data_IF_841725946894
#
_entry.id   IF_841725946894
#
_cell.length_a   1.000
_cell.length_b   1.000
_cell.length_c   1.000
_cell.angle_alpha   90.00
_cell.angle_beta   90.00
_cell.angle_gamma   90.00
#
_symmetry.space_group_name_H-M   'P 1'
#
loop_
_entity.id
_entity.type
_entity.pdbx_description
1 polymer ?
#
# COMPACT_ATOMS: atom_id res chain seq x y z
N UNK A 1 -12.13 10.69 21.14
CA UNK A 1 -11.66 9.47 20.18
C UNK A 1 -10.33 8.66 21.15
N UNK A 2 -11.01 7.49 21.71
CA UNK A 2 -9.88 6.20 21.82
C UNK A 2 -8.97 5.84 20.74
N UNK A 3 -7.94 5.51 20.56
CA UNK A 3 -7.22 4.58 19.32
C UNK A 3 -6.98 3.28 20.35
N UNK A 4 -6.63 2.25 19.54
CA UNK A 4 -6.14 0.91 19.89
C UNK A 4 -6.26 0.41 21.19
N UNK A 5 -4.81 0.81 22.08
CA UNK A 5 -4.64 0.22 23.11
C UNK A 5 -5.66 0.82 24.34
N UNK A 6 -6.17 2.09 24.16
CA UNK A 6 -7.61 2.50 25.12
C UNK A 6 -8.80 1.94 24.68
N UNK A 7 -9.32 2.02 23.60
CA UNK A 7 -10.37 0.94 23.07
C UNK A 7 -10.54 -0.48 23.67
N UNK A 8 -9.37 -0.96 23.41
CA UNK A 8 -9.57 -2.58 24.19
C UNK A 8 -10.01 -2.80 25.78
N UNK A 9 -9.56 -2.05 26.38
CA UNK A 9 -9.92 -1.82 27.98
C UNK A 9 -11.09 -1.05 28.49
N UNK A 10 -12.11 -0.36 27.29
CA UNK A 10 -13.53 0.00 27.18
C UNK A 10 -14.15 -0.71 26.56
N UNK A 11 -13.75 -2.00 25.96
CA UNK A 11 -14.60 -2.63 25.18
C UNK A 11 -15.37 -3.87 26.14
N UNK A 12 -16.77 -3.70 26.00
CA UNK A 12 -17.20 -4.97 27.08
C UNK A 12 -16.62 -6.64 26.61
N UNK A 13 -17.33 -7.16 27.51
CA UNK A 13 -16.75 -8.88 27.22
C UNK A 13 -17.20 -9.24 25.94
N UNK A 14 -16.30 -9.55 25.08
CA UNK A 14 -16.59 -9.88 23.27
C UNK A 14 -17.56 -11.71 23.67
N UNK A 15 -18.77 -12.13 23.03
CA UNK A 15 -18.99 -13.66 23.33
C UNK A 15 -17.70 -14.47 22.52
N UNK A 16 -17.55 -15.36 23.32
CA UNK A 16 -17.08 -16.40 22.91
C UNK A 16 -17.40 -17.05 21.12
N UNK A 17 -16.55 -17.68 20.47
CA UNK A 17 -16.87 -18.41 19.25
C UNK A 17 -16.05 -17.77 18.45
N UNK A 18 -16.36 -18.68 17.07
CA UNK A 18 -15.74 -17.90 15.93
C UNK A 18 -17.08 -17.05 14.89
N UNK A 19 -16.34 -16.01 15.18
CA UNK A 19 -16.76 -14.38 14.22
C UNK A 19 -15.69 -13.82 14.21
N UNK A 20 -15.68 -12.83 13.13
CA UNK A 20 -15.05 -11.79 12.64
C UNK A 20 -15.63 -10.20 12.43
N UNK A 21 -16.61 -9.94 12.85
CA UNK A 21 -17.65 -8.84 12.87
C UNK A 21 -18.06 -8.84 14.10
N UNK A 22 -18.60 -7.53 14.60
CA UNK A 22 -18.90 -7.82 16.33
C UNK A 22 -19.19 -5.78 15.90
N UNK A 23 -21.05 -5.70 16.25
CA UNK A 23 -21.80 -4.37 16.76
C UNK A 23 -21.82 -4.06 18.14
N UNK A 24 -21.36 -3.30 18.68
CA UNK A 24 -21.62 -2.76 19.92
C UNK A 24 -22.19 -1.70 19.78
N UNK A 25 -23.34 -1.90 20.31
CA UNK A 25 -24.59 -0.66 20.95
C UNK A 25 -24.91 -0.69 21.91
N UNK A 26 -25.49 0.49 22.31
CA UNK A 26 -26.05 1.00 23.80
C UNK A 26 -27.61 0.11 23.53
N UNK A 27 -27.71 -0.68 24.70
CA UNK A 27 -28.87 -1.05 25.00
C UNK A 27 -29.76 -0.32 25.66
N UNK A 28 -31.29 -0.41 25.73
CA UNK A 28 -32.36 0.40 26.32
C UNK A 28 -31.64 0.40 28.24
N UNK A 29 -31.18 -0.57 28.57
CA UNK A 29 -30.95 -0.91 29.96
C UNK A 29 -29.88 -0.10 30.28
N UNK A 30 -28.92 0.75 29.14
CA UNK A 30 -27.71 1.36 29.64
C UNK A 30 -26.83 0.79 29.74
N UNK A 31 -26.72 -0.41 29.15
CA UNK A 31 -25.46 -1.75 28.97
C UNK A 31 -25.51 -2.03 27.46
N UNK A 32 -23.70 -2.07 26.95
CA UNK A 32 -23.94 -2.64 26.15
C UNK A 32 -23.66 -3.92 25.57
N UNK A 33 -24.73 -4.02 24.51
CA UNK A 33 -25.07 -5.10 23.59
C UNK A 33 -24.41 -5.36 22.58
N UNK A 34 -23.79 -6.44 22.59
CA UNK A 34 -22.85 -7.28 21.45
C UNK A 34 -23.25 -8.12 20.66
N UNK A 35 -23.46 -7.90 19.25
CA UNK A 35 -23.98 -8.76 17.79
C UNK A 35 -23.05 -9.17 17.79
N UNK A 36 -22.60 -10.51 17.31
CA UNK A 36 -21.52 -10.80 16.35
C UNK A 36 -21.93 -11.56 15.50
N UNK A 37 -21.07 -11.81 13.91
CA UNK A 37 -21.62 -12.53 13.19
C UNK A 37 -20.34 -12.85 11.99
N UNK A 38 -20.45 -13.90 11.47
CA UNK A 38 -19.35 -14.72 10.48
C UNK A 38 -19.82 -13.33 9.40
N UNK A 39 -18.74 -12.24 8.85
CA UNK A 39 -18.82 -11.32 7.76
C UNK A 39 -18.12 -12.24 6.56
N UNK A 40 -18.25 -12.21 5.23
CA UNK A 40 -16.73 -12.23 4.37
C UNK A 40 -16.36 -11.66 3.85
N UNK A 41 -14.93 -11.14 4.24
CA UNK A 41 -14.11 -9.92 4.15
C UNK A 41 -13.79 -9.83 2.49
N UNK A 42 -13.62 -9.20 1.86
CA UNK A 42 -13.10 -8.55 0.64
C UNK A 42 -11.75 -9.25 0.55
N UNK A 43 -10.90 -9.71 -0.68
CA UNK A 43 -9.36 -10.04 -0.30
C UNK A 43 -9.35 -9.77 -1.70
N UNK A 44 -7.97 -9.92 -1.52
CA UNK A 44 -7.04 -9.36 -2.69
C UNK A 44 -6.94 -10.77 -3.29
N UNK A 45 -7.70 -11.00 -4.94
CA UNK A 45 -7.52 -11.97 -5.60
C UNK A 45 -6.44 -11.76 -6.58
N UNK A 46 -5.95 -11.35 -7.19
CA UNK A 46 -4.40 -11.59 -7.97
C UNK A 46 -3.69 -11.97 -7.08
N UNK A 47 -2.91 -12.66 -6.66
CA UNK A 47 -2.03 -13.57 -5.61
C UNK A 47 -1.02 -14.40 -6.62
N UNK A 48 -0.30 -13.78 -7.15
CA UNK A 48 0.83 -14.63 -8.53
C UNK A 48 1.88 -14.59 -8.08
N UNK A 49 2.35 -13.87 -6.37
CA UNK A 49 3.39 -14.63 -5.89
C UNK A 49 3.59 -15.98 -5.20
N UNK A 50 4.86 -16.84 -5.06
CA UNK A 50 4.46 -17.78 -4.33
C UNK A 50 4.80 -17.46 -2.45
N UNK A 51 5.17 -16.86 -2.57
CA UNK A 51 5.32 -16.44 -0.50
C UNK A 51 4.21 -15.68 -0.11
N UNK A 52 3.56 -16.12 0.96
CA UNK A 52 2.55 -15.96 1.89
C UNK A 52 3.12 -15.77 3.43
N UNK A 53 2.52 -14.66 4.12
CA UNK A 53 2.99 -14.34 5.20
C UNK A 53 1.96 -13.68 6.05
N UNK A 54 1.68 -14.47 7.52
CA UNK A 54 0.71 -14.24 7.84
C UNK A 54 0.73 -13.29 8.81
N UNK A 55 0.13 -12.00 9.58
CA UNK A 55 0.07 -10.45 9.30
C UNK A 55 0.42 -11.03 10.61
N UNK A 56 0.17 -12.21 11.30
CA UNK A 56 0.29 -11.89 13.24
C UNK A 56 1.78 -12.27 13.39
N UNK A 57 2.45 -12.82 11.99
CA UNK A 57 4.44 -13.15 12.49
C UNK A 57 4.85 -11.60 12.37
N UNK A 58 4.62 -10.27 11.60
CA UNK A 58 5.25 -9.58 11.23
C UNK A 58 5.37 -8.58 12.87
N UNK A 59 6.71 -8.46 13.31
CA UNK A 59 7.00 -7.55 14.34
C UNK A 59 6.48 -6.11 13.83
N UNK A 60 5.97 -4.92 13.95
CA UNK A 60 6.05 -3.69 13.25
C UNK A 60 6.83 -2.85 14.46
N UNK A 61 8.26 -2.56 13.61
CA UNK A 61 8.83 -1.41 14.17
C UNK A 61 8.12 0.34 14.11
N UNK A 62 7.63 0.83 13.15
CA UNK A 62 7.02 2.03 12.76
C UNK A 62 6.24 1.93 11.61
N UNK A 63 5.07 2.42 12.03
CA UNK A 63 4.14 3.44 10.90
C UNK A 63 4.81 4.24 10.10
N UNK A 64 5.15 3.98 9.13
CA UNK A 64 5.36 4.65 7.57
C UNK A 64 3.96 5.92 7.32
N UNK A 65 3.01 5.68 6.64
CA UNK A 65 1.93 5.95 6.81
C UNK A 65 0.50 4.87 7.09
N UNK A 66 -0.80 5.28 6.76
CA UNK A 66 -2.03 4.45 7.30
C UNK A 66 -1.52 3.29 6.09
N UNK A 67 -1.67 2.73 6.34
CA UNK A 67 -1.74 1.29 6.09
C UNK A 67 0.02 0.86 5.30
N UNK A 68 0.51 1.92 5.93
CA UNK A 68 2.19 1.18 5.37
C UNK A 68 3.14 0.78 7.00
N UNK A 69 3.54 -0.15 6.90
CA UNK A 69 4.09 -0.06 8.04
C UNK A 69 5.86 -0.67 7.77
N UNK A 70 7.02 0.07 8.67
CA UNK A 70 8.27 -0.96 8.44
C UNK A 70 8.00 -2.36 9.14
N UNK A 71 8.36 -2.95 8.90
CA UNK A 71 8.31 -4.42 9.73
C UNK A 71 9.76 -5.18 9.50
N UNK A 72 9.83 -6.05 10.99
CA UNK A 72 10.44 -7.49 10.97
C UNK A 72 9.58 -8.81 10.38
N UNK A 73 9.60 -9.62 9.89
CA UNK A 73 9.70 -10.96 9.29
C UNK A 73 10.35 -11.92 9.47
N UNK A 74 10.43 -12.99 10.22
CA UNK A 74 11.38 -13.73 10.14
C UNK A 74 11.74 -14.56 8.80
N UNK A 75 11.52 -14.76 7.94
CA UNK A 75 11.16 -14.58 6.25
C UNK A 75 12.78 -13.89 5.85
N UNK A 76 12.82 -12.70 6.57
CA UNK A 76 13.49 -11.70 6.10
C UNK A 76 14.82 -11.38 6.18
N UNK A 77 15.68 -11.44 5.97
CA UNK A 77 17.06 -10.93 6.83
C UNK A 77 17.13 -9.21 7.21
N UNK A 78 16.28 -8.42 6.67
CA UNK A 78 16.11 -6.94 6.84
C UNK A 78 14.80 -6.61 6.38
N UNK A 79 14.56 -5.38 7.66
CA UNK A 79 12.90 -4.66 7.45
C UNK A 79 12.37 -4.67 6.31
N UNK A 80 11.48 -5.25 5.96
CA UNK A 80 10.51 -4.87 4.78
C UNK A 80 9.74 -3.72 5.14
N UNK A 81 9.04 -3.54 4.12
CA UNK A 81 7.07 -2.39 3.81
C UNK A 81 6.25 -3.53 3.84
N UNK A 82 5.42 -3.25 4.78
CA UNK A 82 4.04 -4.30 4.67
C UNK A 82 3.14 -3.10 4.39
N UNK A 83 2.46 -3.43 3.45
CA UNK A 83 1.27 -2.55 2.74
C UNK A 83 0.08 -3.18 2.48
N UNK A 84 -1.04 -2.66 3.82
CA UNK A 84 -2.66 -3.51 3.65
C UNK A 84 -3.49 -3.08 3.84
N UNK A 85 -4.90 -3.67 3.16
CA UNK A 85 -6.05 -3.04 3.54
C UNK A 85 -6.36 -2.46 4.80
N UNK A 86 -6.96 -1.85 6.02
CA UNK A 86 -7.40 -2.27 7.10
C UNK A 86 -8.94 -1.94 6.90
N UNK A 87 -9.48 -1.56 5.98
CA UNK A 87 -11.16 -1.56 6.01
C UNK A 87 -11.00 -2.35 4.60
N UNK A 88 -12.66 -3.18 4.46
CA UNK A 88 -13.01 -3.54 3.26
C UNK A 88 -12.90 -3.05 1.80
N UNK A 89 -12.70 -1.89 1.61
CA UNK A 89 -12.62 -0.56 0.81
C UNK A 89 -11.59 -0.34 0.25
N UNK A 90 -10.81 -0.03 1.24
CA UNK A 90 -8.94 -0.45 0.66
C UNK A 90 -8.93 -1.28 0.18
N UNK A 91 -9.12 -3.13 -0.18
CA UNK A 91 -8.79 -4.02 -0.72
C UNK A 91 -8.66 -3.08 -2.30
N UNK A 92 -9.27 -3.33 -2.88
CA UNK A 92 -9.46 -2.74 -4.26
C UNK A 92 -8.22 -1.98 -4.97
N UNK A 93 -7.84 -1.09 -3.86
CA UNK A 93 -6.58 -0.39 -3.80
C UNK A 93 -5.33 -1.45 -3.70
N UNK A 94 -5.68 -2.23 -2.83
CA UNK A 94 -4.27 -2.96 -2.78
C UNK A 94 -4.44 -4.24 -3.94
N UNK A 95 -5.78 -4.32 -4.27
CA UNK A 95 -5.81 -5.38 -5.58
C UNK A 95 -5.09 -4.51 -7.24
N UNK A 96 -5.33 -3.52 -7.22
CA UNK A 96 -4.57 -2.77 -8.61
C UNK A 96 -3.32 -2.56 -8.41
N UNK A 97 -2.74 -2.49 -7.27
CA UNK A 97 -1.45 -2.26 -6.68
C UNK A 97 -0.58 -3.59 -7.05
N UNK A 98 -1.22 -4.31 -6.44
CA UNK A 98 -0.53 -5.71 -6.76
C UNK A 98 -0.65 -6.33 -7.60
N UNK A 99 -1.39 -6.04 -8.66
CA UNK A 99 -1.91 -6.12 -10.08
C UNK A 99 -0.35 -5.38 -10.75
N UNK A 100 -0.39 -4.16 -10.57
CA UNK A 100 0.83 -3.46 -11.25
C UNK A 100 1.92 -4.07 -10.88
N UNK A 101 2.45 -4.75 -9.59
CA UNK A 101 3.57 -5.11 -9.29
C UNK A 101 4.07 -6.37 -10.23
N UNK A 102 2.81 -6.94 -10.31
CA UNK A 102 3.35 -8.12 -11.55
C UNK A 102 3.48 -7.61 -12.83
N UNK A 103 2.93 -6.51 -13.21
CA UNK A 103 3.46 -6.03 -14.32
C UNK A 103 4.90 -5.34 -14.35
N UNK A 104 5.25 -4.99 -13.53
CA UNK A 104 6.55 -4.27 -13.41
C UNK A 104 7.64 -5.46 -12.97
N UNK A 105 7.33 -6.70 -12.14
CA UNK A 105 8.35 -6.88 -11.71
C UNK A 105 9.30 -7.61 -12.06
N UNK A 106 10.63 -7.72 -11.89
CA UNK A 106 11.88 -7.89 -12.98
C UNK A 106 12.28 -7.13 -13.90
N UNK A 107 11.60 -5.65 -13.93
CA UNK A 107 12.02 -4.33 -14.54
C UNK A 107 12.32 -3.45 -13.49
N UNK A 108 12.94 -3.50 -12.40
CA UNK A 108 13.59 -2.44 -11.84
C UNK A 108 12.86 -0.95 -11.82
N UNK A 109 11.60 -1.25 -11.50
CA UNK A 109 10.81 0.32 -11.81
C UNK A 109 10.83 0.75 -10.17
N UNK A 110 10.16 -0.07 -9.67
CA UNK A 110 10.10 0.12 -8.17
C UNK A 110 10.18 -0.84 -7.13
N UNK A 111 10.24 -1.15 -5.67
CA UNK A 111 10.46 -1.51 -4.91
C UNK A 111 10.23 -3.31 -5.34
N UNK A 112 10.83 -4.43 -5.33
CA UNK A 112 10.43 -5.48 -5.33
C UNK A 112 9.61 -5.98 -4.38
N UNK A 113 8.61 -6.43 -5.04
CA UNK A 113 7.59 -7.27 -4.48
C UNK A 113 8.17 -8.94 -3.69
N UNK A 114 8.20 -8.61 -2.55
CA UNK A 114 8.31 -10.13 -1.40
C UNK A 114 7.61 -10.94 -1.11
N UNK A 115 6.40 -10.70 -1.30
CA UNK A 115 5.36 -11.58 -0.90
C UNK A 115 3.71 -10.98 -0.76
N UNK A 116 2.61 -11.95 -0.55
CA UNK A 116 1.73 -11.61 -0.14
C UNK A 116 1.23 -11.37 1.44
N UNK A 117 0.47 -10.72 1.55
CA UNK A 117 0.17 -10.54 2.94
C UNK A 117 -1.10 -11.20 3.57
N UNK A 118 -1.11 -12.21 4.75
CA UNK A 118 -2.41 -12.47 4.92
C UNK A 118 -2.98 -12.56 6.18
N UNK A 119 -4.26 -12.70 6.57
CA UNK A 119 -4.86 -12.51 7.58
C UNK A 119 -5.91 -13.71 7.83
N UNK A 120 -5.68 -14.41 8.40
CA UNK A 120 -6.65 -15.73 8.58
C UNK A 120 -6.86 -16.90 7.38
N UNK A 121 -5.34 -17.04 6.57
CA UNK A 121 -5.59 -17.48 4.90
C UNK A 121 -6.16 -16.65 4.00
N UNK A 122 -6.69 -15.27 4.15
CA UNK A 122 -7.43 -14.18 3.07
C UNK A 122 -6.45 -13.44 2.91
N UNK A 123 -5.98 -12.80 1.70
CA UNK A 123 -4.61 -12.06 1.08
C UNK A 123 -5.48 -10.78 1.79
N UNK A 124 -4.42 -9.73 2.34
CA UNK A 124 -5.11 -8.61 2.70
C UNK A 124 -4.31 -7.38 2.26
N UNK A 125 -3.05 -7.82 1.83
CA UNK A 125 -1.80 -6.83 1.44
C UNK A 125 -0.65 -7.04 0.81
N UNK A 126 0.79 -6.90 0.93
CA UNK A 126 1.71 -7.74 0.76
C UNK A 126 3.01 -6.75 1.32
N UNK A 127 4.06 -7.73 1.44
CA UNK A 127 5.29 -7.22 1.54
C UNK A 127 6.52 -7.16 0.20
N UNK A 128 6.99 -5.69 0.09
CA UNK A 128 7.87 -5.20 -0.90
C UNK A 128 8.79 -4.49 -0.02
N UNK A 129 10.42 -4.32 -0.90
CA UNK A 129 11.27 -3.85 -0.45
C UNK A 129 11.22 -2.47 -0.38
N UNK A 130 12.27 -2.36 1.76
CA UNK A 130 12.76 -1.29 2.28
C UNK A 130 13.65 -0.15 1.29
N UNK A 131 13.13 0.38 0.93
CA UNK A 131 14.72 1.50 -0.02
C UNK A 131 15.07 2.38 1.14
N UNK A 132 16.04 1.94 1.46
CA UNK A 132 16.78 3.02 2.40
C UNK A 132 17.55 3.74 1.21
N UNK A 133 18.18 5.19 2.31
CA UNK A 133 18.98 6.15 1.57
C UNK A 133 18.36 7.15 0.33
N UNK A 134 16.89 7.04 0.68
CA UNK A 134 16.19 7.43 -0.55
C UNK A 134 15.59 8.99 -0.09
N UNK A 135 15.64 10.10 -1.10
CA UNK A 135 14.79 11.19 -0.99
C UNK A 135 13.67 11.11 -1.84
N UNK A 136 12.46 12.04 -1.75
CA UNK A 136 11.59 12.11 -2.59
C UNK A 136 12.23 13.10 -3.73
N UNK A 137 11.68 12.65 -5.02
CA UNK A 137 12.40 13.93 -6.25
C UNK A 137 12.06 15.30 -5.58
N UNK A 138 12.92 15.54 -6.51
CA UNK A 138 12.65 16.89 -6.78
C UNK A 138 12.68 17.75 -8.32
N UNK A 139 13.06 19.32 -8.57
CA UNK A 139 12.68 19.42 -10.09
C UNK A 139 13.64 19.02 -11.01
N UNK A 140 15.10 18.81 -10.25
CA UNK A 140 16.37 18.53 -10.53
C UNK A 140 16.24 16.97 -11.21
N UNK A 141 15.68 16.30 -10.42
CA UNK A 141 15.78 14.65 -10.78
C UNK A 141 14.44 14.50 -11.88
N UNK A 142 14.35 15.60 -13.02
CA UNK A 142 13.34 14.85 -13.54
C UNK A 142 13.50 14.22 -14.73
N UNK A 143 14.94 14.18 -15.39
CA UNK A 143 15.70 13.45 -16.12
C UNK A 143 15.40 11.51 -15.92
N UNK A 144 15.97 11.81 -14.25
CA UNK A 144 15.70 10.02 -13.74
C UNK A 144 14.39 9.92 -13.74
N UNK A 145 13.57 10.34 -13.53
CA UNK A 145 12.00 10.47 -13.35
C UNK A 145 11.32 10.09 -14.62
N UNK A 146 11.53 10.61 -15.70
CA UNK A 146 11.38 10.70 -16.98
C UNK A 146 12.11 9.33 -17.72
N UNK A 147 13.18 8.78 -16.99
CA UNK A 147 13.64 8.07 -17.32
C UNK A 147 13.32 6.14 -16.78
N UNK A 148 12.82 6.35 -15.46
CA UNK A 148 12.46 5.32 -14.81
C UNK A 148 10.67 5.01 -15.32
N UNK A 149 9.54 6.49 -15.66
CA UNK A 149 8.58 6.32 -16.54
C UNK A 149 8.49 5.90 -17.32
N UNK A 150 9.61 6.22 -18.23
CA UNK A 150 9.20 5.45 -19.72
C UNK A 150 9.40 3.90 -20.18
N UNK A 151 10.13 3.27 -18.79
CA UNK A 151 10.46 2.10 -18.99
C UNK A 151 8.98 1.59 -18.60
N UNK A 152 8.71 1.98 -17.89
CA UNK A 152 7.05 2.21 -17.08
C UNK A 152 6.20 1.89 -17.93
N UNK A 153 5.74 3.06 -19.02
CA UNK A 153 5.54 3.02 -20.26
C UNK A 153 5.79 2.09 -21.50
N UNK A 154 7.09 1.63 -21.49
CA UNK A 154 7.42 0.66 -22.41
C UNK A 154 7.15 -0.43 -22.21
N UNK A 155 6.22 -0.95 -20.98
CA UNK A 155 5.62 -2.26 -20.60
C UNK A 155 4.07 -1.92 -21.25
N UNK A 156 3.69 -1.01 -22.09
CA UNK A 156 2.55 -0.10 -21.41
C UNK A 156 1.09 -0.13 -20.97
N UNK A 157 1.80 0.32 -19.60
CA UNK A 157 1.86 0.45 -18.50
C UNK A 157 1.50 2.24 -18.05
N UNK A 158 0.41 2.83 -17.60
CA UNK A 158 0.14 4.40 -16.91
C UNK A 158 0.35 4.37 -15.68
N UNK A 159 1.23 5.04 -15.07
CA UNK A 159 1.06 4.93 -13.35
C UNK A 159 -0.62 5.75 -12.88
N UNK A 160 -0.50 6.93 -13.48
CA UNK A 160 -2.07 7.55 -13.04
C UNK A 160 -1.66 8.42 -12.23
N UNK A 161 -0.50 8.78 -11.77
CA UNK A 161 -0.12 9.89 -9.86
C UNK A 161 1.35 10.06 -10.37
N UNK A 162 1.86 10.90 -11.23
CA UNK A 162 3.45 11.18 -11.17
C UNK A 162 3.62 12.49 -10.25
N UNK A 163 3.30 12.42 -9.17
CA UNK A 163 3.35 13.43 -8.23
C UNK A 163 5.07 13.10 -7.75
N UNK A 164 5.36 14.07 -7.13
CA UNK A 164 7.19 14.35 -6.50
C UNK A 164 6.95 13.17 -5.65
N UNK A 165 5.68 12.85 -4.54
CA UNK A 165 5.86 11.98 -3.63
C UNK A 165 5.98 10.63 -3.75
N UNK A 166 5.91 10.15 -5.20
CA UNK A 166 5.76 8.84 -5.62
C UNK A 166 6.79 8.24 -6.89
N UNK A 167 8.15 9.75 -6.62
CA UNK A 167 9.43 8.99 -7.06
C UNK A 167 10.36 8.99 -6.05
N UNK A 168 11.07 7.86 -5.80
CA UNK A 168 12.16 8.09 -4.94
C UNK A 168 13.28 8.09 -5.45
N UNK A 169 14.33 8.79 -4.89
CA UNK A 169 16.02 9.28 -5.83
C UNK A 169 17.08 8.37 -4.72
N UNK A 170 17.49 7.40 -5.51
CA UNK A 170 18.44 6.79 -4.69
C UNK A 170 19.58 6.50 -5.26
N UNK A 171 20.87 6.98 -5.27
CA UNK A 171 22.20 6.82 -6.36
C UNK A 171 22.02 7.44 -7.53
N UNK A 172 21.03 8.60 -7.54
CA UNK A 172 20.71 9.49 -9.41
C UNK A 172 20.12 8.66 -9.79
N UNK A 173 19.41 7.82 -9.01
CA UNK A 173 18.64 6.71 -9.99
C UNK A 173 17.28 6.88 -9.45
N UNK A 174 16.01 6.94 -9.77
CA UNK A 174 14.57 7.42 -9.88
C UNK A 174 14.05 5.79 -9.72
N UNK A 175 12.62 5.33 -8.23
CA UNK A 175 12.21 4.58 -8.18
C UNK A 175 10.98 4.71 -8.16
N UNK A 176 9.91 4.62 -8.49
CA UNK A 176 8.52 4.48 -8.70
C UNK A 176 7.60 3.66 -7.46
N UNK A 177 6.75 4.47 -7.21
CA UNK A 177 6.12 4.03 -5.68
C UNK A 177 4.70 4.40 -6.27
N UNK A 178 4.22 3.49 -5.25
CA UNK A 178 2.37 4.34 -5.11
C UNK A 178 1.27 3.38 -6.30
N UNK A 179 1.40 2.61 -7.01
CA UNK A 179 0.92 2.11 -8.20
C UNK A 179 -0.63 1.75 -8.18
N UNK A 180 -1.44 2.23 -7.17
CA UNK A 180 -2.85 1.72 -6.85
C UNK A 180 -3.42 2.75 -7.83
N UNK A 181 -3.36 3.52 -8.86
CA UNK A 181 -3.70 4.19 -9.81
C UNK A 181 -3.15 3.86 -11.61
N UNK A 182 -2.36 2.58 -10.85
CA UNK A 182 -1.69 2.34 -12.34
C UNK A 182 -2.58 1.34 -13.32
N UNK A 183 -2.25 1.13 -14.76
CA UNK A 183 -3.76 0.74 -15.00
C UNK A 183 -3.05 0.60 -16.75
N UNK A 184 -2.89 -0.61 -17.58
CA UNK A 184 -2.83 -0.79 -18.73
C UNK A 184 -3.00 -0.13 -19.75
N UNK A 185 -2.21 1.20 -20.49
CA UNK A 185 -2.55 1.82 -21.91
C UNK A 185 -2.09 1.58 -22.56
N UNK A 186 -2.85 1.46 -23.70
CA UNK A 186 -2.24 1.12 -25.19
C UNK A 186 -2.10 2.85 -26.22
N UNK A 187 -3.08 3.65 -25.29
CA UNK A 187 -3.17 5.39 -26.00
C UNK A 187 -1.69 6.12 -25.94
N UNK A 188 -0.76 5.66 -27.18
CA UNK A 188 0.50 7.00 -26.64
C UNK A 188 -0.14 8.49 -26.60
N UNK A 189 -0.75 8.89 -26.69
CA UNK A 189 -1.37 10.06 -26.42
C UNK A 189 -1.10 10.24 -25.00
N UNK A 190 -2.18 9.37 -24.33
CA UNK A 190 -1.86 9.39 -22.78
C UNK A 190 -0.94 9.15 -22.07
N UNK A 191 0.10 8.33 -22.35
CA UNK A 191 1.58 8.74 -22.30
C UNK A 191 2.24 9.30 -22.11
N UNK A 192 2.08 9.77 -23.86
CA UNK A 192 3.01 11.41 -23.68
C UNK A 192 2.68 12.14 -22.45
N UNK A 193 1.22 12.50 -22.41
CA UNK A 193 0.88 13.28 -21.98
C UNK A 193 1.50 13.33 -20.10
N UNK A 194 1.32 11.89 -19.77
CA UNK A 194 1.61 11.42 -18.04
C UNK A 194 3.68 11.62 -18.05
N UNK A 195 4.14 11.80 -19.57
CA UNK A 195 5.45 11.87 -19.47
C UNK A 195 6.27 13.43 -19.55
N UNK A 196 5.35 14.20 -20.51
CA UNK A 196 5.40 15.25 -20.26
C UNK A 196 4.86 16.20 -19.40
N UNK A 197 4.16 15.92 -18.54
CA UNK A 197 3.69 16.04 -17.03
C UNK A 197 4.67 16.16 -15.80
N UNK A 198 5.73 15.23 -16.25
CA UNK A 198 6.32 15.29 -14.58
C UNK A 198 7.45 16.38 -14.39
N UNK A 199 7.32 16.87 -14.91
CA UNK A 199 8.19 18.57 -14.65
C UNK A 199 7.47 19.38 -13.98
N UNK A 200 5.91 19.45 -14.47
CA UNK A 200 5.11 20.51 -13.24
C UNK A 200 4.58 19.22 -12.42
N UNK A 201 4.85 18.01 -12.12
CA UNK A 201 4.02 17.14 -10.60
C UNK A 201 5.40 17.60 -9.91
N UNK A 202 6.78 17.78 -10.23
CA UNK A 202 7.98 17.87 -9.48
C UNK A 202 7.95 19.00 -8.89
N UNK A 203 7.21 20.19 -9.58
CA UNK A 203 7.38 21.31 -9.10
C UNK A 203 6.20 21.98 -8.24
N UNK A 204 4.87 20.93 -8.50
CA UNK A 204 3.64 21.18 -7.36
C UNK A 204 4.24 20.99 -5.55
N UNK A 205 4.35 22.08 -5.04
CA UNK A 205 4.20 22.16 -3.70
C UNK A 205 2.85 20.85 -3.35
N UNK A 206 1.48 21.90 -3.94
CA UNK A 206 0.05 21.43 -3.22
C UNK A 206 0.21 19.64 -2.95
N UNK A 207 0.22 19.26 -1.91
CA UNK A 207 0.31 18.22 -1.33
C UNK A 207 -1.18 17.39 -2.01
N UNK A 208 -1.35 17.09 -3.27
CA UNK A 208 -2.41 16.52 -3.68
C UNK A 208 -1.71 14.85 -3.20
N UNK A 209 -0.79 14.54 -2.70
CA UNK A 209 -0.45 13.45 -2.09
C UNK A 209 0.39 13.48 -0.88
N UNK A 210 0.18 14.50 -0.53
CA UNK A 210 0.88 14.86 1.19
C UNK A 210 0.25 15.08 2.49
N UNK A 211 -1.01 14.70 2.20
CA UNK A 211 -2.02 14.49 3.12
C UNK A 211 -2.00 13.47 4.73
N UNK A 212 -0.58 12.75 4.38
CA UNK A 212 -0.33 12.61 5.75
C UNK A 212 1.01 13.06 6.36
N UNK A 213 1.15 14.20 7.10
CA UNK A 213 2.58 14.75 7.63
C UNK A 213 3.33 13.81 7.88
N UNK A 214 4.51 13.67 7.39
CA UNK A 214 5.76 13.52 7.91
C UNK A 214 5.87 13.29 8.48
#
# INVERSE_FOLDING_TARGET
MCFGPSLVSLLPELPPGDWNDALITKGADHRPHVTVKQTQLPEVQNTWHDTYVDYLKLSIRRKIRTGIYEVECSSFDRAVVAKFARFPWEIRYIQNETTAYQWISGHGIGPQFLGHLTEEGRAIGFLMEYITDARHAVVQDVEACRKVLSRLHGLGVRHGDTNRFNFLIRDSKAILIDFDTAQKCDDPARLLQEMEDVSACLEDLNARGGGGLL
#
